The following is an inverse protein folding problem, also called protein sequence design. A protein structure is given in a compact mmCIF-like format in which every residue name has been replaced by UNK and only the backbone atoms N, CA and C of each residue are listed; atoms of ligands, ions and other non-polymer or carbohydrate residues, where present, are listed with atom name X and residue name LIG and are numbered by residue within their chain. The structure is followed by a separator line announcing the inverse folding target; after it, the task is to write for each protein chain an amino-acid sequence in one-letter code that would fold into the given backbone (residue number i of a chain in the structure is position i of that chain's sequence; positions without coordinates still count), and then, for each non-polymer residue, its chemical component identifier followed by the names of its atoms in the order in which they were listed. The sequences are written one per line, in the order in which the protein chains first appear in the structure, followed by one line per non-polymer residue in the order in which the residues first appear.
data_IF_046001492424
#
_entry.id   IF_046001492424
#
_cell.length_a   1.000
_cell.length_b   1.000
_cell.length_c   1.000
_cell.angle_alpha   90.00
_cell.angle_beta   90.00
_cell.angle_gamma   90.00
#
_symmetry.space_group_name_H-M   'P 1'
#
loop_
_entity.id
_entity.type
_entity.pdbx_description
1 polymer ?
#
# COMPACT_ATOMS: atom_id res chain seq x y z
N UNK A 1 8.67 -3.73 1.52
CA UNK A 1 9.51 -4.87 1.94
C UNK A 1 9.60 -5.34 3.48
N UNK A 2 9.80 -6.42 4.11
CA UNK A 2 9.81 -6.41 5.38
C UNK A 2 11.65 -6.54 6.26
N UNK A 3 11.63 -6.45 7.40
CA UNK A 3 13.07 -6.68 8.21
C UNK A 3 13.74 -7.31 7.62
N UNK A 4 13.47 -8.30 6.95
CA UNK A 4 14.27 -9.59 6.03
C UNK A 4 14.86 -9.65 4.95
N UNK A 5 14.03 -8.46 4.41
CA UNK A 5 14.22 -8.08 2.66
C UNK A 5 13.41 -9.00 1.80
N UNK A 6 12.72 -9.68 2.36
CA UNK A 6 11.80 -10.10 1.42
C UNK A 6 10.33 -9.17 1.31
N UNK A 7 9.84 -9.57 0.11
CA UNK A 7 9.05 -8.86 -0.50
C UNK A 7 7.92 -9.23 -0.38
N UNK A 8 6.72 -8.54 0.16
CA UNK A 8 5.19 -9.19 0.74
C UNK A 8 4.07 -8.39 0.25
N UNK A 9 3.39 -9.45 -0.60
CA UNK A 9 1.83 -8.91 -1.10
C UNK A 9 0.92 -9.39 0.16
N UNK A 10 0.15 -8.25 0.83
CA UNK A 10 -1.38 -8.76 1.41
C UNK A 10 -2.37 -8.29 0.63
N UNK A 11 -3.49 -8.77 0.78
CA UNK A 11 -4.76 -8.48 0.12
C UNK A 11 -5.88 -8.96 1.38
N UNK A 12 -6.28 -7.73 2.30
CA UNK A 12 -7.13 -7.48 2.78
C UNK A 12 -8.46 -6.59 2.75
N UNK A 13 -9.60 -6.66 3.32
CA UNK A 13 -10.78 -5.88 3.40
C UNK A 13 -10.42 -4.77 4.09
N UNK A 14 -9.92 -5.28 5.54
CA UNK A 14 -9.38 -4.24 6.33
C UNK A 14 -8.88 -2.63 6.04
N UNK A 15 -9.68 -2.03 6.08
CA UNK A 15 -8.98 -0.59 5.74
C UNK A 15 -8.21 -0.02 6.95
N UNK A 16 -8.62 -0.22 7.92
CA UNK A 16 -7.88 -0.08 8.88
C UNK A 16 -5.90 -0.55 9.08
N UNK A 17 -6.43 -1.79 8.87
CA UNK A 17 -4.78 -2.48 8.42
C UNK A 17 -3.71 -1.63 7.30
N UNK A 18 -4.59 -1.22 6.09
CA UNK A 18 -3.99 -0.93 4.92
C UNK A 18 -3.67 0.17 5.44
N UNK A 19 -4.07 1.29 6.41
CA UNK A 19 -4.27 2.79 6.46
C UNK A 19 -3.10 2.61 7.39
N UNK A 20 -2.94 2.01 8.65
CA UNK A 20 -1.65 1.80 9.37
C UNK A 20 -0.67 1.38 8.65
N UNK A 21 -0.32 0.71 8.23
CA UNK A 21 0.95 -0.23 6.94
C UNK A 21 1.79 0.91 6.41
N UNK A 22 0.94 2.26 6.15
CA UNK A 22 1.77 3.47 5.17
C UNK A 22 2.31 2.67 4.31
N UNK A 23 1.71 1.74 3.05
CA UNK A 23 2.83 0.95 2.39
C UNK A 23 2.16 1.45 1.16
N UNK A 24 2.72 0.84 -0.38
CA UNK A 24 2.00 0.92 -1.32
C UNK A 24 0.48 0.09 -1.34
N UNK A 25 -0.56 0.56 -1.52
CA UNK A 25 -2.18 0.83 -1.86
C UNK A 25 -2.06 0.36 -3.34
N UNK A 26 -2.89 -0.52 -4.05
CA UNK A 26 -3.07 -1.38 -4.96
C UNK A 26 -4.72 -1.90 -4.80
N UNK A 27 -5.84 -0.96 -5.08
CA UNK A 27 -7.03 -1.10 -5.06
C UNK A 27 -7.67 -2.11 -6.32
N UNK A 28 -8.61 -3.21 -6.21
CA UNK A 28 -9.13 -3.90 -7.62
C UNK A 28 -10.17 -3.74 -7.53
N UNK A 29 -10.99 -3.17 -8.66
CA UNK A 29 -12.61 -3.35 -8.09
C UNK A 29 -13.13 -3.85 -9.96
N UNK A 30 -14.08 -4.92 -9.51
CA UNK A 30 -14.36 -5.27 -11.42
C UNK A 30 -13.00 -6.00 -12.34
N UNK A 31 -11.99 -6.65 -12.01
CA UNK A 31 -10.65 -7.17 -12.53
C UNK A 31 -9.55 -6.06 -12.74
N UNK A 32 -10.39 -4.63 -12.40
CA UNK A 32 -9.50 -3.30 -13.14
C UNK A 32 -8.67 -2.56 -12.18
N UNK A 33 -7.53 -2.28 -11.62
CA UNK A 33 -6.96 -1.35 -10.98
C UNK A 33 -7.78 0.17 -10.93
N UNK A 34 -8.26 0.27 -9.86
CA UNK A 34 -8.73 1.54 -9.64
C UNK A 34 -7.74 2.78 -9.00
N UNK A 35 -7.21 2.07 -7.97
CA UNK A 35 -6.16 2.73 -7.25
C UNK A 35 -4.86 1.97 -7.13
N UNK A 36 -3.95 3.00 -7.48
CA UNK A 36 -2.59 2.82 -6.83
C UNK A 36 -1.48 3.69 -6.32
N UNK A 37 -1.64 3.81 -5.49
CA UNK A 37 -0.64 5.20 -4.25
C UNK A 37 0.61 4.33 -3.52
N UNK A 38 1.17 4.70 -4.56
CA UNK A 38 2.80 4.45 -3.97
C UNK A 38 2.95 5.71 -2.08
N UNK A 39 2.16 5.46 -1.25
CA UNK A 39 2.84 5.76 -0.62
C UNK A 39 4.09 5.29 0.34
N UNK A 40 5.28 6.41 -0.24
CA UNK A 40 7.12 6.48 -0.21
C UNK A 40 7.21 7.81 -0.86
N UNK A 41 7.09 8.93 0.49
CA UNK A 41 7.32 10.16 0.74
C UNK A 41 6.95 11.15 1.64
N UNK A 42 7.51 11.11 2.62
CA UNK A 42 7.78 12.58 3.19
C UNK A 42 7.85 13.51 1.95
N UNK A 43 6.71 14.15 1.82
CA UNK A 43 6.70 15.45 0.47
C UNK A 43 6.15 16.54 1.48
N UNK A 44 7.18 17.00 2.44
CA UNK A 44 7.14 18.27 2.58
C UNK A 44 8.63 18.71 2.34
N UNK A 45 8.90 19.09 1.43
CA UNK A 45 10.13 19.93 1.15
C UNK A 45 9.45 21.85 0.78
N UNK A 46 10.28 22.02 2.58
CA UNK A 46 9.97 23.66 2.85
C UNK A 46 8.85 23.54 3.94
#
# INVERSE_FOLDING_TARGET
INAAGTTIVMATHDKNIVDTMQRRVVAIEDGKIVRDEQRGGYGYEN
#
